data_IF_876292900569
#
_entry.id   IF_876292900569
#
_cell.length_a   1.000
_cell.length_b   1.000
_cell.length_c   1.000
_cell.angle_alpha   90.00
_cell.angle_beta   90.00
_cell.angle_gamma   90.00
#
_symmetry.space_group_name_H-M   'P 1'
#
loop_
_entity.id
_entity.type
_entity.pdbx_description
1 polymer ?
#
# COMPACT_ATOMS: atom_id res chain seq x y z
N UNK A 1 0.67 -2.17 16.27
CA UNK A 1 -0.26 -2.66 15.83
C UNK A 1 -0.80 -3.58 15.38
N UNK A 2 -2.45 -3.73 15.44
CA UNK A 2 -3.54 -4.67 14.71
C UNK A 2 -3.85 -4.22 13.35
N UNK A 3 -3.30 -4.97 12.05
CA UNK A 3 -3.53 -5.03 10.82
C UNK A 3 -4.68 -5.66 10.20
N UNK A 4 -5.76 -7.00 11.02
CA UNK A 4 -6.43 -7.72 10.84
C UNK A 4 -7.65 -6.88 11.15
N UNK A 5 -7.88 -6.23 10.70
CA UNK A 5 -9.51 -5.48 10.56
C UNK A 5 -10.08 -5.13 9.40
N UNK A 6 -11.61 -5.22 10.00
CA UNK A 6 -12.55 -5.03 9.41
C UNK A 6 -12.43 -3.61 7.87
N UNK A 7 -13.54 -3.50 7.00
CA UNK A 7 -13.13 -2.53 5.92
C UNK A 7 -13.27 -0.93 6.47
N UNK A 8 -14.11 -0.83 7.59
CA UNK A 8 -14.37 0.23 8.18
C UNK A 8 -13.19 0.92 8.47
N UNK A 9 -12.63 0.07 9.39
CA UNK A 9 -11.31 0.79 9.79
C UNK A 9 -10.21 0.88 8.76
N UNK A 10 -9.93 0.24 7.72
CA UNK A 10 -9.48 0.63 6.71
C UNK A 10 -9.58 1.54 5.43
N UNK A 11 -10.86 1.75 5.64
CA UNK A 11 -11.63 3.06 5.36
C UNK A 11 -11.08 4.07 6.22
N UNK A 12 -11.79 4.65 6.79
CA UNK A 12 -11.05 5.47 7.99
C UNK A 12 -9.70 5.76 8.54
N UNK A 13 -8.83 5.23 8.90
CA UNK A 13 -7.28 4.64 9.18
C UNK A 13 -7.54 4.42 10.51
N UNK A 14 -6.67 3.65 10.88
CA UNK A 14 -6.13 2.99 12.52
C UNK A 14 -4.60 3.56 12.85
N UNK A 15 -4.18 3.24 14.09
CA UNK A 15 -3.05 3.05 14.36
C UNK A 15 -2.58 4.37 14.65
N UNK A 16 -0.66 4.28 15.13
CA UNK A 16 -0.43 5.98 15.98
C UNK A 16 0.48 6.10 14.87
N UNK A 17 0.03 7.07 14.57
CA UNK A 17 1.18 8.38 12.98
C UNK A 17 2.46 8.31 13.40
N UNK A 18 2.69 9.06 15.07
CA UNK A 18 4.08 9.07 15.38
C UNK A 18 4.09 8.71 16.83
N UNK A 19 5.09 8.82 17.93
CA UNK A 19 5.24 8.65 19.42
C UNK A 19 6.58 9.69 19.34
N UNK A 20 6.71 10.16 20.71
CA UNK A 20 7.61 11.22 21.38
C UNK A 20 8.69 9.98 21.48
N UNK A 21 10.32 10.67 21.26
CA UNK A 21 11.48 9.83 21.30
C UNK A 21 11.73 10.15 22.86
N UNK A 22 11.11 11.05 23.75
CA UNK A 22 11.45 12.20 24.67
C UNK A 22 11.43 13.82 24.83
N UNK A 23 11.15 13.98 23.35
CA UNK A 23 10.84 15.32 23.75
C UNK A 23 9.70 15.80 23.31
N UNK A 24 9.54 17.23 23.90
CA UNK A 24 7.66 17.35 23.77
C UNK A 24 7.08 17.28 22.58
N UNK A 25 7.73 17.17 21.20
CA UNK A 25 6.82 16.63 20.07
C UNK A 25 7.09 15.15 19.60
N UNK A 26 6.48 14.39 18.75
CA UNK A 26 6.41 13.36 17.90
C UNK A 26 7.58 13.65 17.37
N UNK A 27 8.77 12.52 17.21
CA UNK A 27 9.70 12.62 15.90
C UNK A 27 10.15 11.30 15.65
N UNK A 28 9.19 10.14 16.05
CA UNK A 28 9.32 9.12 15.57
C UNK A 28 7.96 8.15 15.21
N UNK A 29 7.83 7.52 14.00
CA UNK A 29 7.11 6.84 13.50
C UNK A 29 6.33 5.85 14.15
N UNK A 30 5.03 5.55 14.24
CA UNK A 30 4.26 4.52 14.81
C UNK A 30 3.79 3.75 13.55
N UNK A 31 3.22 2.45 14.09
CA UNK A 31 2.69 1.75 12.87
C UNK A 31 0.93 2.26 12.54
N UNK A 32 0.66 2.44 11.53
CA UNK A 32 -1.02 2.74 11.06
C UNK A 32 -0.91 2.83 9.87
N UNK A 33 -2.39 2.42 9.37
CA UNK A 33 -2.91 2.67 8.16
C UNK A 33 -3.63 4.80 7.87
N UNK A 34 -3.34 4.85 7.03
CA UNK A 34 -3.86 6.49 7.22
C UNK A 34 -5.45 6.39 6.52
N UNK A 35 -5.85 5.58 6.31
CA UNK A 35 -7.46 5.20 5.76
C UNK A 35 -7.53 5.33 3.70
N UNK A 36 -8.01 4.56 3.91
CA UNK A 36 -8.38 5.35 1.97
C UNK A 36 -9.34 5.85 1.43
N UNK A 37 -10.17 6.53 2.28
CA UNK A 37 -10.82 7.82 1.35
C UNK A 37 -9.83 8.82 1.68
N UNK A 38 -8.45 9.05 2.37
CA UNK A 38 -7.72 10.00 3.08
C UNK A 38 -6.23 9.97 1.58
N UNK A 39 -6.51 8.11 0.91
CA UNK A 39 -5.17 8.23 0.18
C UNK A 39 -5.93 8.41 -1.07
N UNK A 40 -7.22 8.11 -0.97
CA UNK A 40 -7.81 8.39 -2.50
C UNK A 40 -8.01 9.42 -2.58
N UNK A 41 -8.24 10.20 -1.98
CA UNK A 41 -8.17 12.06 -1.85
C UNK A 41 -7.04 12.83 -2.33
N UNK A 42 -6.58 12.30 -1.89
CA UNK A 42 -4.53 12.12 -1.74
C UNK A 42 -4.24 12.46 -3.43
N UNK A 43 -4.34 11.01 -3.50
CA UNK A 43 -3.97 10.72 -5.02
C UNK A 43 -4.87 11.44 -6.26
N UNK A 44 -5.73 11.57 -6.03
CA UNK A 44 -6.99 12.87 -7.02
C UNK A 44 -6.60 14.16 -7.07
N UNK A 45 -5.40 14.79 -6.20
CA UNK A 45 -5.25 16.25 -6.30
C UNK A 45 -4.31 16.18 -7.14
N UNK A 46 -3.89 15.59 -7.61
CA UNK A 46 -2.80 15.24 -9.50
C UNK A 46 -2.03 14.37 -9.20
N UNK A 47 -0.55 14.30 -10.44
CA UNK A 47 -0.17 13.54 -10.10
C UNK A 47 0.70 12.72 -9.29
N UNK A 48 0.67 11.55 -8.32
CA UNK A 48 1.51 11.35 -7.53
C UNK A 48 1.65 9.75 -7.64
N UNK A 49 3.36 9.92 -7.20
CA UNK A 49 4.05 8.72 -6.96
C UNK A 49 3.82 8.01 -5.22
N UNK A 50 4.59 6.92 -6.14
CA UNK A 50 4.57 5.80 -3.88
C UNK A 50 5.98 5.47 -3.79
N UNK A 51 6.53 5.50 -3.24
CA UNK A 51 7.80 5.00 -2.47
C UNK A 51 7.64 4.13 -1.40
N UNK A 52 7.41 2.41 -1.88
CA UNK A 52 7.67 1.97 -0.67
C UNK A 52 9.14 0.85 -0.66
N UNK A 53 9.26 1.24 1.14
CA UNK A 53 10.92 0.81 1.75
C UNK A 53 11.00 -0.54 2.60
N UNK A 54 11.69 -1.45 2.16
CA UNK A 54 11.39 -2.39 3.16
C UNK A 54 13.00 -3.00 3.61
N UNK A 55 13.32 -3.19 4.81
CA UNK A 55 14.65 -4.00 5.14
C UNK A 55 14.35 -4.96 6.19
N UNK A 56 14.89 -5.86 5.98
CA UNK A 56 15.04 -6.89 6.37
C UNK A 56 15.98 -6.75 7.67
N UNK A 57 16.03 -8.46 8.56
CA UNK A 57 16.13 -8.48 9.81
C UNK A 57 17.64 -8.70 10.13
N UNK A 58 18.35 -8.98 9.28
CA UNK A 58 20.14 -8.40 9.26
C UNK A 58 19.65 -7.24 8.68
N UNK A 59 19.05 -6.33 7.98
CA UNK A 59 19.48 -4.84 8.23
C UNK A 59 19.28 -4.27 6.33
N UNK A 60 19.37 -5.02 5.64
CA UNK A 60 19.46 -5.08 3.93
C UNK A 60 18.21 -4.13 3.64
N UNK A 61 18.55 -3.73 2.83
CA UNK A 61 17.86 -2.45 2.42
C UNK A 61 17.15 -2.34 0.95
N UNK A 62 16.02 -2.01 0.29
CA UNK A 62 15.03 -2.42 -1.08
C UNK A 62 14.01 -1.43 -1.13
N UNK A 63 14.03 -0.84 -2.29
CA UNK A 63 12.80 0.03 -2.21
C UNK A 63 11.91 -0.36 -3.76
N UNK A 64 10.98 0.19 -4.14
CA UNK A 64 10.15 0.03 -5.12
C UNK A 64 9.40 1.32 -5.21
N UNK A 65 9.92 2.28 -6.27
CA UNK A 65 9.23 3.48 -6.53
C UNK A 65 8.00 3.00 -7.58
N UNK A 66 6.88 3.87 -8.03
CA UNK A 66 5.81 3.81 -9.23
C UNK A 66 6.14 5.29 -9.32
N UNK A 67 5.91 5.41 -10.37
CA UNK A 67 6.10 7.23 -11.03
C UNK A 67 4.18 7.34 -11.40
N UNK A 68 3.18 6.80 -11.43
CA UNK A 68 2.15 6.75 -11.12
C UNK A 68 1.28 5.80 -10.16
N UNK A 69 0.74 6.27 -8.91
CA UNK A 69 -0.02 5.91 -7.86
C UNK A 69 -1.12 6.67 -7.95
N UNK A 70 -2.63 5.85 -7.68
CA UNK A 70 -3.75 6.32 -7.85
C UNK A 70 -4.47 5.14 -6.95
N UNK A 71 -5.40 5.87 -6.34
CA UNK A 71 -6.06 5.16 -5.12
C UNK A 71 -7.98 5.55 -5.64
N UNK A 72 -8.48 4.59 -6.25
CA UNK A 72 -10.23 5.11 -6.58
C UNK A 72 -11.13 5.55 -5.32
N UNK A 73 -12.62 5.64 -5.20
CA UNK A 73 -13.06 6.22 -4.30
C UNK A 73 -13.45 4.48 -3.90
N UNK A 74 -14.63 4.82 -2.61
CA UNK A 74 -15.41 3.51 -2.10
C UNK A 74 -16.01 2.86 -3.20
N UNK A 75 -16.64 3.69 -3.75
CA UNK A 75 -17.61 3.38 -4.86
C UNK A 75 -17.16 1.87 -6.04
N UNK A 76 -15.48 2.67 -6.09
CA UNK A 76 -14.64 1.69 -7.28
C UNK A 76 -13.74 0.92 -6.45
N UNK A 77 -14.59 0.13 -4.78
CA UNK A 77 -13.73 -0.49 -4.00
C UNK A 77 -11.83 -0.37 -4.20
N UNK A 78 -11.89 1.28 -4.06
CA UNK A 78 -10.49 2.15 -3.40
C UNK A 78 -9.32 0.71 -4.69
N UNK A 79 -9.58 0.60 -5.44
CA UNK A 79 -8.86 -0.15 -7.02
C UNK A 79 -7.88 0.41 -7.25
N UNK A 80 -6.44 -0.20 -6.94
CA UNK A 80 -5.39 -0.03 -6.98
C UNK A 80 -4.72 0.87 -8.59
N UNK A 81 -4.35 1.37 -9.21
CA UNK A 81 -3.16 2.02 -10.23
C UNK A 81 -1.82 2.45 -10.01
N UNK A 82 -0.77 1.81 -10.40
CA UNK A 82 0.32 1.98 -10.74
C UNK A 82 1.23 1.96 -12.42
N UNK A 83 2.09 2.73 -12.19
CA UNK A 83 2.84 2.74 -13.67
C UNK A 83 4.40 3.12 -12.94
N UNK A 84 5.46 3.49 -14.12
CA UNK A 84 6.55 3.35 -14.12
C UNK A 84 7.58 3.51 -12.63
N UNK A 85 7.32 1.76 -12.67
CA UNK A 85 8.01 0.78 -11.58
C UNK A 85 9.82 1.19 -12.03
N UNK A 86 10.41 1.63 -10.68
CA UNK A 86 12.09 1.83 -10.44
C UNK A 86 12.04 1.16 -9.14
N UNK A 87 13.41 0.40 -9.17
CA UNK A 87 13.76 0.12 -7.61
C UNK A 87 14.77 -1.91 -8.12
N UNK A 88 15.13 -1.91 -6.85
CA UNK A 88 15.78 -2.96 -6.63
C UNK A 88 14.55 -4.56 -5.52
N UNK A 89 13.75 -3.70 -5.52
CA UNK A 89 12.45 -4.80 -4.87
C UNK A 89 12.13 -5.92 -5.38
N UNK A 90 11.90 -5.71 -6.85
CA UNK A 90 10.90 -5.60 -7.93
C UNK A 90 10.05 -5.51 -7.96
N UNK A 91 9.12 -5.02 -9.17
CA UNK A 91 7.93 -5.15 -9.48
C UNK A 91 6.85 -6.30 -8.99
N UNK A 92 6.74 -6.46 -8.23
CA UNK A 92 5.53 -7.33 -7.65
C UNK A 92 4.16 -6.37 -7.86
N UNK A 93 3.64 -5.74 -7.75
CA UNK A 93 2.69 -4.60 -8.40
C UNK A 93 2.34 -4.76 -9.61
N UNK A 94 3.13 -5.03 -10.49
CA UNK A 94 2.85 -4.95 -11.79
C UNK A 94 2.98 -6.08 -12.94
N UNK A 95 4.21 -6.61 -12.39
CA UNK A 95 4.23 -7.80 -12.49
C UNK A 95 4.29 -9.10 -11.80
N UNK A 96 3.51 -9.17 -10.95
CA UNK A 96 3.51 -10.21 -9.58
C UNK A 96 4.52 -11.06 -9.45
N UNK A 97 4.54 -11.90 -8.81
CA UNK A 97 5.75 -13.06 -8.08
C UNK A 97 6.66 -13.82 -9.28
N UNK A 98 7.58 -13.15 -9.43
CA UNK A 98 8.85 -13.51 -10.11
C UNK A 98 9.56 -15.00 -10.02
N UNK A 99 9.06 -15.80 -8.94
CA UNK A 99 9.68 -17.36 -8.52
C UNK A 99 8.44 -18.31 -9.52
N UNK A 100 7.36 -17.56 -10.13
CA UNK A 100 6.23 -18.15 -10.67
C UNK A 100 5.78 -17.99 -11.85
N UNK A 101 4.91 -19.07 -12.71
CA UNK A 101 5.36 -18.80 -14.22
C UNK A 101 3.90 -18.96 -14.91
N UNK A 102 3.39 -18.03 -15.80
CA UNK A 102 2.27 -18.38 -16.55
C UNK A 102 1.19 -17.77 -15.63
N UNK A 103 0.46 -18.29 -15.43
CA UNK A 103 -1.12 -18.48 -14.85
C UNK A 103 -0.52 -18.09 -13.57
N UNK A 104 -0.45 -18.95 -12.67
CA UNK A 104 0.06 -18.82 -11.57
C UNK A 104 0.97 -17.26 -11.08
N UNK A 105 1.52 -16.62 -12.09
CA UNK A 105 2.39 -15.10 -12.04
C UNK A 105 1.39 -14.28 -12.00
N UNK A 106 0.52 -14.35 -13.00
CA UNK A 106 -0.63 -13.13 -13.73
C UNK A 106 -1.20 -12.79 -12.04
N UNK A 107 -1.88 -14.02 -11.45
CA UNK A 107 -3.22 -14.15 -10.66
C UNK A 107 -2.03 -13.01 -9.32
N UNK A 108 -0.98 -13.08 -9.25
CA UNK A 108 -0.75 -12.41 -8.36
C UNK A 108 0.08 -10.53 -8.11
N UNK A 109 -0.76 -10.49 -10.08
CA UNK A 109 -0.63 -9.36 -10.00
C UNK A 109 -1.46 -7.96 -9.24
N UNK A 110 -0.77 -6.86 -7.95
CA UNK A 110 -1.65 -6.18 -7.50
C UNK A 110 -2.48 -4.88 -8.63
N UNK A 111 -1.61 -4.49 -9.46
CA UNK A 111 -2.15 -3.35 -10.57
C UNK A 111 -3.64 -3.80 -10.98
N UNK A 112 -4.30 -2.71 -10.54
CA UNK A 112 -5.67 -2.78 -11.24
C UNK A 112 -6.80 -3.90 -10.40
N UNK A 113 -6.07 -3.97 -9.22
CA UNK A 113 -7.03 -5.35 -8.25
C UNK A 113 -7.84 -4.15 -7.44
N UNK A 114 -9.03 -4.79 -6.62
CA UNK A 114 -10.23 -4.13 -5.64
C UNK A 114 -9.16 -4.33 -4.62
N UNK A 115 -9.35 -3.36 -3.53
CA UNK A 115 -9.59 -3.18 -1.96
C UNK A 115 -10.11 -5.02 -1.43
N UNK A 116 -9.39 -5.39 -0.89
CA UNK A 116 -10.20 -6.41 0.15
C UNK A 116 -9.93 -6.45 1.82
N UNK A 117 -11.08 -6.95 2.68
CA UNK A 117 -10.91 -6.88 3.77
C UNK A 117 -11.42 -8.58 4.24
N UNK A 118 -11.07 -9.15 5.75
CA UNK A 118 -11.52 -10.24 5.97
C UNK A 118 -13.08 -10.31 5.84
N UNK A 119 -13.54 -9.27 6.31
CA UNK A 119 -15.24 -8.63 5.84
C UNK A 119 -16.00 -8.50 4.81
N UNK A 120 -15.14 -8.21 3.46
CA UNK A 120 -15.64 -7.42 2.50
C UNK A 120 -14.88 -8.26 1.49
N UNK A 121 -15.20 -9.41 0.68
CA UNK A 121 -14.24 -9.85 -0.17
C UNK A 121 -14.34 -9.23 -1.35
N UNK A 122 -13.59 -8.61 -2.23
CA UNK A 122 -13.07 -8.15 -3.78
C UNK A 122 -12.14 -8.90 -4.13
N UNK A 123 -11.55 -10.02 -3.94
CA UNK A 123 -10.53 -10.56 -4.69
C UNK A 123 -10.96 -11.48 -5.99
N UNK A 124 -9.88 -12.11 -6.44
CA UNK A 124 -10.37 -12.21 -8.30
C UNK A 124 -9.17 -13.74 -8.17
#
# INVERSE_FOLDING_TARGET
>A
VNFGRVWDRYKKGFGNVAKSGGKNYCDTPGEYWLGNDKISQLTKIGPTEVLIEMEDWNGDKVSAHYGGFTIQNEGNKYQLSVSDYKGNAGNALMEGASQVHGENRTMTIHNGMFFSTYDRDNDG
#
